data_IF_728735564421
#
_entry.id   IF_728735564421
#
_cell.length_a   1.000
_cell.length_b   1.000
_cell.length_c   1.000
_cell.angle_alpha   90.00
_cell.angle_beta   90.00
_cell.angle_gamma   90.00
#
_symmetry.space_group_name_H-M   'P 1'
#
loop_
_entity.id
_entity.type
_entity.pdbx_description
1 polymer ?
#
# COMPACT_ATOMS: atom_id res chain seq x y z
N UNK A 1 3.50 -8.68 -26.86
CA UNK A 1 3.91 -9.04 -27.52
C UNK A 1 5.76 -8.49 -27.34
N UNK A 2 5.82 -7.13 -27.24
CA UNK A 2 6.97 -6.18 -27.47
C UNK A 2 7.63 -6.89 -26.40
N UNK A 3 7.42 -7.32 -25.45
CA UNK A 3 8.50 -7.37 -23.65
C UNK A 3 9.29 -8.75 -23.82
N UNK A 4 9.04 -9.33 -25.27
CA UNK A 4 9.71 -10.66 -25.36
C UNK A 4 10.98 -10.71 -26.04
N UNK A 5 11.64 -9.63 -26.61
CA UNK A 5 13.20 -8.93 -26.88
C UNK A 5 14.16 -8.82 -26.07
N UNK A 6 14.76 -9.08 -25.63
CA UNK A 6 15.98 -9.19 -24.91
C UNK A 6 16.52 -7.05 -25.02
N UNK A 7 16.48 -6.41 -24.01
CA UNK A 7 16.20 -4.98 -23.95
C UNK A 7 15.30 -4.16 -24.33
N UNK A 8 14.21 -5.11 -24.41
CA UNK A 8 12.75 -4.26 -24.56
C UNK A 8 12.05 -3.84 -23.50
N UNK A 9 11.79 -3.15 -22.65
CA UNK A 9 10.76 -2.62 -21.55
C UNK A 9 9.71 -1.83 -22.34
N UNK A 10 8.48 -2.30 -22.77
CA UNK A 10 7.65 -1.82 -22.88
C UNK A 10 6.02 -1.85 -22.18
N UNK A 11 5.54 -0.83 -22.21
CA UNK A 11 4.43 -1.12 -21.34
C UNK A 11 3.29 0.46 -21.71
N UNK A 12 2.13 -0.02 -21.87
CA UNK A 12 1.04 0.68 -22.45
C UNK A 12 0.56 1.25 -21.05
N UNK A 13 0.93 2.43 -21.04
CA UNK A 13 -0.12 3.86 -20.45
C UNK A 13 -0.64 4.94 -21.10
N UNK A 14 -2.02 5.10 -20.06
CA UNK A 14 -2.85 5.72 -20.60
C UNK A 14 -3.10 7.29 -19.96
N UNK A 15 -1.65 7.72 -18.88
CA UNK A 15 -1.72 8.54 -18.14
C UNK A 15 -0.29 9.07 -17.76
N UNK A 16 0.03 10.44 -17.91
CA UNK A 16 1.31 11.01 -17.81
C UNK A 16 1.89 10.67 -16.33
N UNK A 17 1.42 10.05 -15.86
CA UNK A 17 2.07 9.70 -14.71
C UNK A 17 3.00 8.25 -14.35
N UNK A 18 2.05 7.26 -15.17
CA UNK A 18 2.31 5.82 -15.36
C UNK A 18 3.61 5.63 -16.45
N UNK A 19 3.69 7.08 -17.32
CA UNK A 19 4.83 7.10 -18.38
C UNK A 19 6.03 7.48 -17.45
N UNK A 20 5.82 8.31 -16.70
CA UNK A 20 6.80 8.77 -15.58
C UNK A 20 7.55 7.66 -15.15
N UNK A 21 6.74 7.15 -14.19
CA UNK A 21 6.93 6.52 -13.38
C UNK A 21 7.57 4.83 -13.98
N UNK A 22 6.82 4.06 -15.38
CA UNK A 22 7.48 2.80 -16.38
C UNK A 22 8.96 3.89 -16.87
N UNK A 23 9.35 4.73 -16.75
CA UNK A 23 10.78 5.26 -17.18
C UNK A 23 11.68 5.37 -16.01
N UNK A 24 10.99 6.24 -14.98
CA UNK A 24 12.12 6.24 -14.21
C UNK A 24 12.47 5.32 -12.95
N UNK A 25 11.45 4.32 -12.72
CA UNK A 25 11.53 3.17 -12.01
C UNK A 25 11.57 1.43 -12.59
N UNK A 26 11.00 1.35 -13.43
CA UNK A 26 10.97 0.22 -14.64
C UNK A 26 12.05 0.50 -15.79
N UNK A 27 12.29 1.32 -16.09
CA UNK A 27 13.43 1.82 -17.13
C UNK A 27 13.49 1.64 -18.46
N UNK A 28 11.43 1.79 -18.33
CA UNK A 28 10.62 1.23 -19.76
C UNK A 28 11.00 2.23 -20.69
N UNK A 29 11.58 1.84 -22.25
CA UNK A 29 11.95 2.26 -23.52
C UNK A 29 11.35 1.92 -24.60
N UNK A 30 10.31 1.76 -24.40
CA UNK A 30 9.10 1.85 -25.53
C UNK A 30 8.19 1.94 -24.84
N UNK A 31 7.54 2.88 -25.40
CA UNK A 31 6.21 3.72 -25.14
C UNK A 31 5.51 2.69 -26.12
N UNK A 32 3.77 2.37 -25.11
CA UNK A 32 3.06 2.00 -26.45
C UNK A 32 1.49 2.74 -26.11
N UNK A 33 0.97 3.43 -26.88
CA UNK A 33 0.00 4.22 -26.84
C UNK A 33 -1.61 3.52 -27.10
N UNK A 34 -2.18 3.66 -27.25
CA UNK A 34 -3.64 3.16 -27.61
C UNK A 34 -4.62 4.45 -28.57
N UNK A 35 -4.61 4.05 -29.77
CA UNK A 35 -5.23 4.93 -30.71
C UNK A 35 -6.49 5.20 -30.54
N UNK A 36 -7.30 4.54 -29.53
CA UNK A 36 -8.55 5.05 -29.06
C UNK A 36 -9.03 6.02 -28.49
N UNK A 37 -9.18 7.08 -28.54
CA UNK A 37 -9.85 8.53 -27.79
C UNK A 37 -8.37 9.18 -27.41
N UNK A 38 -7.20 9.32 -28.19
CA UNK A 38 -6.18 9.75 -28.18
C UNK A 38 -6.66 11.08 -28.92
N UNK A 39 -5.84 12.24 -28.35
CA UNK A 39 -6.02 13.60 -29.45
C UNK A 39 -4.69 13.77 -29.53
N UNK A 40 -4.05 14.23 -30.65
CA UNK A 40 -3.08 14.75 -30.67
C UNK A 40 -2.17 15.45 -30.09
N UNK A 41 -2.85 16.54 -29.11
CA UNK A 41 -2.44 16.95 -28.44
C UNK A 41 -2.19 16.23 -26.68
N UNK A 42 -2.74 15.49 -26.79
CA UNK A 42 -2.23 14.22 -25.50
C UNK A 42 -1.36 13.14 -26.07
N UNK A 43 -1.47 13.03 -27.07
CA UNK A 43 -0.46 12.05 -27.88
C UNK A 43 1.08 13.03 -27.58
N UNK A 44 1.14 14.33 -27.55
CA UNK A 44 2.58 14.90 -27.69
C UNK A 44 2.66 15.27 -26.45
N UNK A 45 1.89 15.02 -25.52
CA UNK A 45 2.32 15.35 -24.09
C UNK A 45 2.49 14.83 -23.36
N UNK A 46 2.03 13.30 -23.54
CA UNK A 46 2.49 11.70 -23.38
C UNK A 46 3.86 11.80 -23.68
N UNK A 47 4.06 11.68 -25.22
CA UNK A 47 5.42 11.37 -25.77
C UNK A 47 6.36 12.45 -25.47
N UNK A 48 6.25 13.78 -24.70
CA UNK A 48 7.17 14.51 -24.17
C UNK A 48 7.66 14.23 -22.87
N UNK A 49 6.84 13.75 -22.11
CA UNK A 49 6.83 12.96 -20.33
C UNK A 49 7.68 11.74 -21.02
N UNK A 50 7.81 11.18 -21.97
CA UNK A 50 8.11 9.95 -21.96
C UNK A 50 9.75 9.85 -22.79
N UNK A 51 10.07 11.43 -23.13
CA UNK A 51 11.18 11.44 -23.85
C UNK A 51 11.95 12.45 -22.81
N UNK A 52 11.64 12.98 -22.00
CA UNK A 52 12.10 13.66 -20.69
C UNK A 52 12.26 13.23 -19.81
N UNK A 53 11.78 12.42 -19.56
CA UNK A 53 11.91 11.18 -18.46
C UNK A 53 13.56 10.75 -18.09
N UNK A 54 14.11 10.61 -17.63
CA UNK A 54 15.43 9.93 -17.31
C UNK A 54 15.39 8.64 -16.22
N UNK A 55 15.85 7.24 -17.28
CA UNK A 55 15.82 6.12 -15.88
C UNK A 55 17.29 6.36 -15.10
N UNK A 56 16.95 6.16 -14.09
CA UNK A 56 18.03 6.34 -12.80
C UNK A 56 18.64 4.76 -11.95
N UNK A 57 18.90 4.19 -13.03
CA UNK A 57 19.29 3.10 -12.46
C UNK A 57 20.22 2.67 -10.74
N UNK A 58 19.95 2.63 -9.83
CA UNK A 58 20.23 2.56 -8.01
C UNK A 58 19.63 3.97 -7.68
N UNK A 59 18.98 4.64 -7.94
CA UNK A 59 18.14 5.57 -7.48
C UNK A 59 16.66 5.07 -6.90
N UNK A 60 16.42 4.11 -7.26
CA UNK A 60 15.29 3.67 -6.73
C UNK A 60 14.70 4.34 -5.29
N UNK A 61 13.77 4.97 -5.35
CA UNK A 61 13.12 4.70 -3.84
C UNK A 61 12.78 3.27 -3.36
N UNK A 62 13.01 3.03 -2.51
CA UNK A 62 12.92 1.74 -2.06
C UNK A 62 11.57 1.74 -1.42
N UNK A 63 10.56 2.03 -1.97
CA UNK A 63 8.85 2.38 -1.85
C UNK A 63 8.54 3.41 -2.14
N UNK A 64 7.62 3.66 -1.23
CA UNK A 64 6.81 4.98 -1.04
C UNK A 64 7.54 5.91 -0.21
N UNK A 65 8.28 7.47 -0.83
CA UNK A 65 8.57 8.75 0.29
C UNK A 65 8.29 8.72 1.53
N UNK A 66 8.68 8.63 2.55
CA UNK A 66 8.38 8.22 3.98
C UNK A 66 6.85 8.95 4.34
N UNK A 67 7.02 10.29 3.67
CA UNK A 67 6.23 11.48 4.01
C UNK A 67 4.92 11.53 3.18
N UNK A 68 4.93 11.07 1.95
CA UNK A 68 3.79 10.17 1.72
C UNK A 68 3.13 8.91 2.28
N UNK A 69 4.04 7.91 2.16
CA UNK A 69 3.54 6.95 3.11
C UNK A 69 3.04 7.11 4.49
N UNK A 70 3.57 8.10 5.34
CA UNK A 70 3.10 8.45 6.65
C UNK A 70 1.17 9.25 6.43
N UNK A 71 1.43 9.92 5.43
CA UNK A 71 -0.17 10.66 5.13
C UNK A 71 -0.85 9.41 4.87
N UNK A 72 -0.37 8.26 4.14
CA UNK A 72 -1.43 7.23 3.60
C UNK A 72 -2.08 6.56 4.84
N UNK A 73 -1.01 6.03 6.02
CA UNK A 73 -1.13 5.35 6.78
C UNK A 73 -1.81 6.35 7.52
N UNK A 74 -1.77 7.37 8.11
CA UNK A 74 -2.80 7.96 8.69
C UNK A 74 -4.16 8.34 8.08
N UNK A 75 -4.24 8.58 7.00
CA UNK A 75 -5.36 7.63 6.14
C UNK A 75 -6.46 6.90 6.20
N UNK A 76 -5.68 5.84 6.30
CA UNK A 76 -6.05 4.22 6.68
C UNK A 76 -6.70 4.86 8.11
N UNK A 77 -5.95 5.34 9.18
CA UNK A 77 -5.85 4.74 10.81
C UNK A 77 -7.15 6.16 10.84
N UNK A 78 -7.19 7.16 10.20
CA UNK A 78 -8.44 7.54 10.90
C UNK A 78 -9.82 7.05 10.07
N UNK A 79 -9.68 6.44 9.04
CA UNK A 79 -10.94 6.28 8.64
C UNK A 79 -10.89 4.60 8.60
N UNK A 80 -10.97 3.84 9.31
CA UNK A 80 -11.01 2.52 9.61
C UNK A 80 -12.36 1.77 9.20
N UNK A 81 -13.21 2.62 9.62
CA UNK A 81 -14.78 2.15 9.76
C UNK A 81 -15.16 2.61 7.86
N UNK A 82 -14.22 3.02 7.02
CA UNK A 82 -14.54 3.04 5.76
C UNK A 82 -14.23 2.20 4.76
N UNK A 83 -14.67 1.96 3.13
CA UNK A 83 -14.60 0.81 2.27
C UNK A 83 -12.93 1.73 2.07
N UNK A 84 -11.66 1.04 2.26
CA UNK A 84 -10.52 1.55 2.06
C UNK A 84 -9.93 0.61 0.94
N UNK A 85 -10.42 0.58 -0.27
CA UNK A 85 -9.95 0.00 -1.76
C UNK A 85 -8.44 0.54 -1.61
N UNK A 86 -8.35 -0.68 -2.20
CA UNK A 86 -6.68 -0.15 -3.08
C UNK A 86 -6.40 1.37 -4.13
N UNK A 87 -7.93 1.38 -4.68
CA UNK A 87 -7.99 2.45 -6.01
C UNK A 87 -7.95 3.93 -5.26
N UNK A 88 -9.14 3.57 -3.96
CA UNK A 88 -8.88 4.96 -3.02
C UNK A 88 -7.75 5.11 -2.33
N UNK A 89 -6.99 4.37 -1.79
CA UNK A 89 -5.22 4.70 -2.01
C UNK A 89 -4.43 4.73 -2.59
N UNK A 90 -4.06 4.22 -3.91
CA UNK A 90 -3.48 4.70 -4.76
C UNK A 90 -3.98 6.12 -5.99
N UNK A 91 -4.69 6.54 -5.39
CA UNK A 91 -5.70 7.96 -5.62
C UNK A 91 -4.55 8.94 -4.91
N UNK A 92 -4.84 8.91 -3.89
CA UNK A 92 -3.91 9.78 -2.56
C UNK A 92 -2.72 9.44 -2.68
N UNK A 93 -2.16 8.23 -3.36
CA UNK A 93 -0.47 7.98 -3.40
C UNK A 93 -0.13 8.92 -4.68
N UNK A 94 -1.41 9.37 -5.33
CA UNK A 94 -1.07 9.75 -7.17
C UNK A 94 -0.10 8.60 -7.68
N UNK A 95 -0.93 7.27 -7.75
CA UNK A 95 0.22 6.51 -7.90
C UNK A 95 -1.15 5.44 -8.79
N UNK A 96 -0.78 4.30 -10.26
CA UNK A 96 -1.33 3.70 -10.74
C UNK A 96 -1.67 2.50 -9.50
N UNK A 97 -2.86 1.65 -9.30
CA UNK A 97 -2.93 0.70 -8.45
C UNK A 97 -2.26 -0.29 -8.37
N UNK A 98 -1.58 -0.72 -9.53
CA UNK A 98 -0.83 -1.57 -9.67
C UNK A 98 1.08 -1.33 -9.10
N UNK A 99 1.26 -0.46 -9.65
CA UNK A 99 2.79 0.36 -9.08
C UNK A 99 2.80 0.39 -7.39
N UNK A 100 1.34 1.01 -6.52
CA UNK A 100 0.81 1.33 -5.42
C UNK A 100 1.05 -0.06 -4.42
N UNK A 101 0.26 -1.09 -4.85
CA UNK A 101 0.22 -2.16 -4.10
C UNK A 101 1.99 -2.35 -3.91
N UNK A 102 2.69 -2.73 -5.51
CA UNK A 102 4.12 -2.99 -4.93
C UNK A 102 5.25 -1.74 -4.47
N UNK A 103 4.91 -0.87 -4.56
CA UNK A 103 5.41 0.04 -3.44
C UNK A 103 5.21 0.29 -2.32
N UNK A 104 3.64 0.22 -1.16
CA UNK A 104 3.32 -0.11 -0.42
C UNK A 104 3.95 -1.18 0.07
N UNK A 105 3.85 -2.47 -0.46
CA UNK A 105 4.33 -3.86 -0.12
C UNK A 105 5.59 -3.59 0.23
N UNK A 106 6.34 -3.06 -0.70
CA UNK A 106 8.25 -2.75 -0.51
C UNK A 106 8.54 -1.79 0.76
N UNK A 107 7.49 -0.74 1.02
CA UNK A 107 7.09 0.31 2.27
C UNK A 107 7.34 -0.38 4.03
N UNK A 108 6.30 -1.32 3.78
CA UNK A 108 5.26 -1.58 4.59
C UNK A 108 5.46 -3.40 5.28
N UNK A 109 6.13 -4.31 4.13
CA UNK A 109 6.22 -5.27 4.11
C UNK A 109 4.83 -6.58 3.77
N UNK A 110 3.89 -5.45 3.83
CA UNK A 110 2.54 -5.84 3.54
C UNK A 110 1.55 -5.63 2.30
N UNK A 111 1.07 -6.01 1.52
CA UNK A 111 0.11 -5.78 0.68
C UNK A 111 -1.15 -4.58 1.11
N UNK A 112 -1.58 -3.91 0.77
CA UNK A 112 -2.56 -2.90 1.19
C UNK A 112 -3.79 -3.44 1.72
N UNK A 113 -4.29 -4.07 1.37
CA UNK A 113 -5.80 -4.93 1.67
C UNK A 113 -5.05 -5.34 3.26
N UNK A 114 -4.15 -5.67 3.19
CA UNK A 114 -3.83 -7.04 4.37
C UNK A 114 -3.20 -6.03 5.42
N UNK A 115 -2.40 -4.57 5.30
CA UNK A 115 -2.14 -3.53 6.02
C UNK A 115 -3.46 -2.98 6.44
N UNK A 116 -4.44 -2.65 5.82
CA UNK A 116 -6.09 -2.45 6.62
C UNK A 116 -6.34 -3.36 7.58
N UNK A 117 -6.18 -4.69 7.00
CA UNK A 117 -6.92 -5.65 7.99
C UNK A 117 -6.25 -5.61 9.42
N UNK A 118 -4.81 -5.62 9.32
CA UNK A 118 -4.02 -5.49 10.35
C UNK A 118 -4.36 -4.30 11.30
N UNK A 119 -4.64 -2.96 10.73
CA UNK A 119 -4.88 -2.30 11.61
C UNK A 119 -6.20 -1.93 12.26
N UNK A 120 -7.62 -2.54 11.45
CA UNK A 120 -8.22 -3.10 12.09
C UNK A 120 -8.36 -3.40 13.46
N UNK A 121 -7.52 -4.80 13.07
CA UNK A 121 -7.46 -5.52 14.09
C UNK A 121 -6.64 -4.67 15.27
N UNK A 122 -5.55 -4.26 14.94
CA UNK A 122 -4.83 -3.48 16.29
C UNK A 122 -6.11 -2.83 16.85
N UNK A 123 -6.76 -2.06 16.23
CA UNK A 123 -8.07 -0.76 16.44
C UNK A 123 -9.10 -1.79 17.64
N UNK A 124 -9.52 -3.09 17.29
CA UNK A 124 -10.22 -3.68 17.69
C UNK A 124 -9.41 -4.39 19.37
N UNK A 125 -8.63 -4.44 19.50
CA UNK A 125 -7.93 -5.02 20.31
C UNK A 125 -7.39 -3.52 21.21
N UNK A 126 -7.40 -2.54 20.95
CA UNK A 126 -8.01 -1.33 21.88
C UNK A 126 -9.19 -1.42 22.55
N UNK A 127 -10.60 -1.63 21.59
CA UNK A 127 -11.64 -1.30 21.78
C UNK A 127 -12.05 -2.31 23.07
N UNK A 128 -12.10 -3.94 22.41
CA UNK A 128 -11.87 -4.61 23.28
C UNK A 128 -11.46 -4.70 24.73
N UNK A 129 -10.31 -4.06 25.07
CA UNK A 129 -10.08 -3.99 26.62
C UNK A 129 -11.25 -3.35 27.31
N UNK A 130 -12.10 -2.73 26.80
CA UNK A 130 -13.36 -2.47 27.97
C UNK A 130 -14.23 -3.47 27.96
N UNK A 131 -14.65 -3.48 29.04
CA UNK A 131 -15.41 -4.57 30.09
C UNK A 131 -16.88 -5.14 29.06
N UNK A 132 -17.66 -3.95 28.92
CA UNK A 132 -18.58 -3.56 28.06
C UNK A 132 -18.55 -3.55 26.62
N UNK A 133 -17.72 -4.07 26.05
CA UNK A 133 -17.19 -3.82 24.63
C UNK A 133 -18.15 -5.07 23.97
N UNK A 134 -19.35 -4.64 23.35
CA UNK A 134 -19.92 -5.71 22.65
C UNK A 134 -18.75 -6.09 21.32
N UNK A 135 -18.63 -7.80 20.74
CA UNK A 135 -17.82 -7.88 19.55
C UNK A 135 -18.53 -7.09 18.37
N UNK A 136 -19.88 -7.39 18.18
CA UNK A 136 -20.65 -6.81 17.26
C UNK A 136 -20.36 -4.97 17.05
N UNK A 137 -20.76 -4.37 17.79
CA UNK A 137 -20.58 -3.22 17.91
C UNK A 137 -18.99 -2.82 17.04
N UNK A 138 -17.70 -3.53 18.18
CA UNK A 138 -16.48 -3.56 17.90
C UNK A 138 -16.04 -3.42 16.38
N UNK A 139 -16.96 -4.81 15.87
CA UNK A 139 -17.05 -4.89 14.30
C UNK A 139 -16.87 -3.96 13.33
N UNK A 140 -18.29 -3.77 14.16
CA UNK A 140 -18.73 -2.58 13.00
C UNK A 140 -17.59 -1.24 13.11
N UNK A 141 -17.63 -0.91 14.43
CA UNK A 141 -16.79 0.38 14.16
C UNK A 141 -15.27 0.52 13.44
N UNK A 142 -14.66 -0.57 13.27
CA UNK A 142 -13.43 -0.56 12.90
C UNK A 142 -13.47 -1.36 11.63
N UNK A 143 -15.06 -1.03 10.57
CA UNK A 143 -15.34 -0.98 9.50
C UNK A 143 -15.12 -2.50 9.10
N UNK A 144 -15.77 -3.78 9.44
CA UNK A 144 -16.15 -4.83 8.90
C UNK A 144 -17.39 -5.14 8.90
N UNK A 145 -17.86 -5.69 7.96
CA UNK A 145 -19.43 -5.82 7.49
C UNK A 145 -20.36 -6.77 8.09
N UNK A 146 -19.42 -7.74 9.23
CA UNK A 146 -20.32 -8.47 9.71
C UNK A 146 -19.66 -9.37 10.74
N UNK A 147 -19.72 -9.61 11.85
CA UNK A 147 -19.30 -10.27 13.00
C UNK A 147 -18.45 -11.37 12.84
N UNK A 148 -18.98 -12.50 12.24
CA UNK A 148 -18.56 -13.50 11.65
C UNK A 148 -16.76 -13.35 11.01
N UNK A 149 -16.59 -12.40 9.74
CA UNK A 149 -15.48 -12.01 9.17
C UNK A 149 -15.05 -11.84 10.35
N UNK A 150 -15.38 -10.45 10.76
CA UNK A 150 -14.24 -10.17 12.02
C UNK A 150 -13.58 -11.11 13.12
N UNK A 151 -14.50 -11.73 13.54
CA UNK A 151 -14.26 -13.13 14.40
C UNK A 151 -12.84 -13.95 13.59
N UNK A 152 -13.42 -14.21 12.41
CA UNK A 152 -12.25 -15.47 11.42
C UNK A 152 -11.20 -14.59 11.16
N UNK A 153 -10.83 -13.32 10.91
CA UNK A 153 -9.78 -12.36 10.44
C UNK A 153 -8.71 -11.99 12.15
N UNK A 154 -9.94 -11.84 12.77
CA UNK A 154 -9.30 -11.56 14.15
C UNK A 154 -8.59 -12.92 14.82
N UNK A 155 -8.91 -14.18 14.90
CA UNK A 155 -8.51 -15.52 14.99
C UNK A 155 -7.16 -15.73 13.90
N UNK A 156 -7.25 -15.71 12.94
CA UNK A 156 -6.20 -15.66 11.63
C UNK A 156 -4.63 -14.99 12.63
N UNK A 157 -5.13 -13.45 12.59
CA UNK A 157 -3.98 -12.62 12.88
C UNK A 157 -3.95 -12.29 14.48
N UNK A 158 -4.25 -12.97 15.23
CA UNK A 158 -4.19 -12.67 16.76
C UNK A 158 -4.31 -14.43 17.70
N UNK A 159 -4.20 -15.30 16.98
CA UNK A 159 -4.08 -16.74 17.33
C UNK A 159 -5.08 -16.88 18.33
N UNK A 160 -6.66 -16.41 18.54
CA UNK A 160 -7.56 -16.75 19.34
C UNK A 160 -8.65 -15.73 19.38
N UNK A 161 -10.12 -16.06 19.58
CA UNK A 161 -11.29 -15.30 19.11
C UNK A 161 -11.15 -14.02 20.34
N UNK A 162 -12.03 -12.83 19.55
CA UNK A 162 -12.48 -11.59 20.66
C UNK A 162 -13.04 -11.96 21.69
N UNK A 163 -13.94 -13.09 22.27
CA UNK A 163 -14.34 -13.03 23.10
C UNK A 163 -12.95 -13.87 23.99
N UNK A 164 -12.06 -13.93 23.86
CA UNK A 164 -11.11 -14.99 24.16
C UNK A 164 -10.00 -14.17 24.76
N UNK A 165 -10.02 -12.85 23.91
CA UNK A 165 -9.04 -11.70 23.81
C UNK A 165 -9.48 -10.58 25.08
N UNK A 166 -10.84 -10.32 24.78
CA UNK A 166 -11.42 -9.96 26.04
C UNK A 166 -11.61 -10.23 27.29
N UNK A 167 -11.62 -11.44 27.31
CA UNK A 167 -10.96 -11.81 28.95
C UNK A 167 -9.87 -12.18 29.49
N UNK A 168 -9.06 -11.89 28.18
CA UNK A 168 -7.47 -11.86 29.12
C UNK A 168 -6.95 -11.16 28.73
N UNK A 169 -6.92 -10.29 30.13
CA UNK A 169 -6.35 -8.74 30.87
C UNK A 169 -5.37 -8.76 30.32
N UNK A 170 -4.20 -9.69 30.27
CA UNK A 170 -2.89 -9.61 30.00
C UNK A 170 -2.09 -10.16 29.05
N UNK A 171 -2.54 -10.83 27.83
CA UNK A 171 -2.64 -11.08 26.68
C UNK A 171 -1.68 -9.81 25.71
N UNK A 172 -0.63 -9.87 25.42
CA UNK A 172 0.12 -9.31 24.77
C UNK A 172 0.68 -10.29 23.58
N UNK A 173 -0.01 -10.44 22.35
CA UNK A 173 0.04 -10.85 21.29
C UNK A 173 1.39 -10.83 20.44
N UNK A 174 2.04 -12.23 20.30
CA UNK A 174 3.21 -11.69 19.19
C UNK A 174 3.05 -11.05 17.78
N UNK A 175 3.92 -10.26 17.75
CA UNK A 175 3.78 -9.36 16.36
C UNK A 175 4.25 -10.49 15.29
N UNK A 176 3.19 -10.98 14.76
CA UNK A 176 3.54 -11.73 13.52
C UNK A 176 3.73 -11.44 12.30
N UNK A 177 3.37 -9.78 11.70
CA UNK A 177 3.77 -9.31 11.01
C UNK A 177 4.82 -7.94 10.80
N UNK A 178 5.74 -8.23 10.00
CA UNK A 178 7.17 -7.19 9.59
C UNK A 178 7.12 -5.89 10.79
N UNK A 179 8.36 -4.79 10.85
CA UNK A 179 8.43 -4.37 11.47
C UNK A 179 7.33 -2.84 11.26
N UNK A 180 7.33 -2.69 12.54
CA UNK A 180 6.36 -0.94 12.44
C UNK A 180 6.88 0.01 11.20
N UNK A 181 5.91 0.81 10.88
CA UNK A 181 6.25 1.57 10.04
C UNK A 181 7.10 2.51 10.55
N UNK A 182 7.42 2.93 12.04
CA UNK A 182 8.72 3.76 12.39
C UNK A 182 9.94 2.95 12.30
N UNK A 183 9.86 1.51 12.35
CA UNK A 183 11.28 0.80 12.17
C UNK A 183 12.12 0.72 10.77
N UNK A 184 10.68 1.21 9.60
CA UNK A 184 11.85 1.22 8.20
C UNK A 184 12.55 2.87 8.23
N UNK A 185 12.15 3.65 9.64
CA UNK A 185 13.30 4.68 8.96
C UNK A 185 14.37 4.32 10.03
N UNK A 186 14.92 2.47 10.73
CA UNK A 186 16.14 3.17 11.35
C UNK A 186 16.92 2.32 10.41
N UNK A 187 16.54 1.88 8.79
CA UNK A 187 17.01 1.24 7.99
C UNK A 187 17.73 2.45 7.24
N UNK A 188 17.89 3.72 7.06
CA UNK A 188 17.82 4.39 6.37
C UNK A 188 19.49 4.87 7.19
N UNK A 189 19.67 5.15 8.36
CA UNK A 189 20.63 5.86 8.97
C UNK A 189 21.99 4.90 9.06
N UNK A 190 21.50 3.66 8.47
CA UNK A 190 23.02 2.54 8.35
C UNK A 190 23.30 2.10 7.28
N UNK A 191 22.84 3.01 6.00
CA UNK A 191 23.10 2.37 4.74
C UNK A 191 23.79 3.59 4.18
N UNK A 192 23.80 5.15 4.74
CA UNK A 192 24.77 6.03 3.94
C UNK A 192 26.45 6.39 4.91
N UNK A 193 26.78 5.42 5.57
CA UNK A 193 28.27 5.53 5.92
C UNK A 193 28.84 4.47 5.94
N UNK A 194 29.46 4.35 4.62
CA UNK A 194 30.54 3.45 3.80
C UNK A 194 30.62 3.92 2.29
N UNK A 195 31.40 4.83 2.73
CA UNK A 195 32.55 4.84 1.42
C UNK A 195 32.33 5.40 -0.25
#
# INVERSE_FOLDING_TARGET
>A
MANKHPGVRAALSHDLNSVREGVQDDGMNLLVMGGYGLTPDWACEVASVFINSTYSPGEKPFGIPPRRLARIVEHIRKNLDKPLGVGALSSLAEMSQSHFSKMFKLSTGLAPHQFVLQERINRSKELLRHDDAKIVEVALEVGFENQAHFTTVFGNLVGMTPRQFQRSADYEPPVMYGPPVEAAQSWREHTYEGR
#
